data_IF_506507856865
#
_entry.id   IF_506507856865
#
_cell.length_a   1.000
_cell.length_b   1.000
_cell.length_c   1.000
_cell.angle_alpha   90.00
_cell.angle_beta   90.00
_cell.angle_gamma   90.00
#
_symmetry.space_group_name_H-M   'P 1'
#
loop_
_entity.id
_entity.type
_entity.pdbx_description
1 polymer ?
#
# COMPACT_ATOMS: atom_id res chain seq x y z
N UNK A 1 52.88 -38.47 -7.92
CA UNK A 1 50.74 -37.74 -8.19
C UNK A 1 50.13 -38.44 -7.74
N UNK A 2 50.15 -39.15 -6.93
CA UNK A 2 48.65 -39.58 -6.17
C UNK A 2 48.60 -38.81 -5.12
N UNK A 3 49.59 -38.45 -4.15
CA UNK A 3 49.57 -37.64 -3.15
C UNK A 3 49.36 -36.25 -3.38
N UNK A 4 49.76 -35.89 -4.58
CA UNK A 4 49.13 -34.44 -4.69
C UNK A 4 48.19 -34.09 -5.10
N UNK A 5 47.44 -35.26 -5.75
CA UNK A 5 46.33 -35.33 -6.16
C UNK A 5 45.19 -35.30 -4.97
N UNK A 6 45.41 -35.93 -3.99
CA UNK A 6 44.95 -36.21 -2.59
C UNK A 6 45.02 -34.75 -1.52
N UNK A 7 45.73 -34.21 -1.52
CA UNK A 7 46.30 -32.93 -1.08
C UNK A 7 45.26 -31.70 -1.58
N UNK A 8 45.19 -31.87 -3.13
CA UNK A 8 43.77 -30.53 -3.72
C UNK A 8 42.81 -30.81 -3.33
N UNK A 9 42.11 -32.62 -3.41
CA UNK A 9 41.34 -32.91 -3.23
C UNK A 9 40.57 -32.40 -1.70
N UNK A 10 40.95 -32.52 -0.70
CA UNK A 10 41.09 -31.75 0.55
C UNK A 10 40.97 -31.16 0.60
N UNK A 11 42.33 -30.14 -0.34
CA UNK A 11 41.76 -28.66 -0.01
C UNK A 11 40.25 -27.86 -0.86
N UNK A 12 40.08 -28.76 -1.41
CA UNK A 12 38.97 -28.35 -2.29
C UNK A 12 37.78 -28.45 -1.23
N UNK A 13 37.62 -29.63 -0.77
CA UNK A 13 36.17 -29.65 0.60
C UNK A 13 36.14 -29.04 1.49
N UNK A 14 37.54 -28.69 1.90
CA UNK A 14 37.49 -27.74 3.20
C UNK A 14 36.41 -26.06 2.64
N UNK A 15 37.09 -25.75 1.67
CA UNK A 15 36.83 -24.12 0.51
C UNK A 15 35.07 -24.46 0.67
N UNK A 16 34.57 -25.85 0.24
CA UNK A 16 32.84 -25.66 0.17
C UNK A 16 32.06 -25.93 1.87
N UNK A 17 32.71 -26.33 2.20
CA UNK A 17 32.18 -26.39 4.21
C UNK A 17 31.81 -25.29 4.58
N UNK A 18 32.99 -23.90 4.23
CA UNK A 18 32.57 -22.91 5.10
C UNK A 18 31.82 -21.36 4.37
N UNK A 19 30.89 -22.00 3.38
CA UNK A 19 30.58 -21.10 2.90
C UNK A 19 29.07 -20.87 3.51
N UNK A 20 28.30 -21.38 4.08
CA UNK A 20 26.74 -21.24 5.04
C UNK A 20 26.73 -21.74 6.42
N UNK A 21 27.13 -21.94 7.26
CA UNK A 21 27.44 -21.35 8.71
C UNK A 21 27.13 -20.20 9.19
N UNK A 22 27.74 -19.35 8.54
CA UNK A 22 27.72 -18.07 8.76
C UNK A 22 26.28 -16.99 9.06
N UNK A 23 25.23 -17.16 8.94
CA UNK A 23 24.15 -16.49 8.75
C UNK A 23 23.36 -16.92 10.41
N UNK A 24 23.83 -16.35 11.42
CA UNK A 24 23.06 -16.73 12.93
C UNK A 24 21.71 -15.57 12.42
N UNK A 25 20.49 -16.86 12.34
CA UNK A 25 19.54 -16.38 12.64
C UNK A 25 18.99 -16.11 13.80
N UNK A 26 19.43 -14.18 13.74
CA UNK A 26 18.68 -13.54 14.86
C UNK A 26 17.42 -13.99 15.32
N UNK A 27 16.63 -14.14 16.30
CA UNK A 27 15.30 -13.83 16.23
C UNK A 27 15.24 -12.30 17.05
N UNK A 28 14.94 -11.37 16.16
CA UNK A 28 14.50 -10.48 16.36
C UNK A 28 13.36 -10.88 16.80
N UNK A 29 12.24 -10.49 18.21
CA UNK A 29 10.79 -10.43 18.63
C UNK A 29 10.80 -9.26 18.34
N UNK A 30 10.64 -8.52 16.83
CA UNK A 30 10.04 -6.96 17.01
C UNK A 30 8.72 -7.13 17.47
N UNK A 31 8.49 -6.50 18.62
CA UNK A 31 7.22 -6.45 19.03
C UNK A 31 6.20 -5.47 17.16
N UNK A 32 4.76 -5.82 17.10
CA UNK A 32 4.59 -5.01 16.08
C UNK A 32 3.96 -4.21 16.39
N UNK A 33 4.30 -3.29 14.85
CA UNK A 33 4.13 -2.08 15.02
C UNK A 33 3.03 -1.48 15.67
N UNK A 34 2.69 -0.46 16.37
CA UNK A 34 1.38 -0.14 17.50
C UNK A 34 0.88 1.18 16.20
N UNK A 35 0.28 0.96 15.01
CA UNK A 35 -0.09 1.65 14.10
C UNK A 35 -1.46 2.76 14.92
N UNK A 36 -1.40 4.11 14.61
CA UNK A 36 -2.01 4.88 14.88
C UNK A 36 -3.42 4.83 14.00
N UNK A 37 -4.67 4.74 14.69
CA UNK A 37 -6.10 5.15 14.15
C UNK A 37 -6.14 6.35 12.94
N UNK A 38 -6.47 5.71 12.18
CA UNK A 38 -6.55 6.17 10.68
C UNK A 38 -7.32 7.78 10.88
N UNK A 39 -6.88 8.82 10.36
CA UNK A 39 -7.86 9.76 10.41
C UNK A 39 -9.49 9.88 10.05
N UNK A 40 -10.10 10.22 10.86
CA UNK A 40 -11.64 9.94 10.59
C UNK A 40 -12.17 10.38 9.55
N UNK A 41 -11.59 11.36 9.12
CA UNK A 41 -11.80 12.79 7.92
C UNK A 41 -11.46 11.56 6.55
N UNK A 42 -10.38 10.56 6.37
CA UNK A 42 -10.53 9.73 5.39
C UNK A 42 -10.80 8.35 5.27
N UNK A 43 -11.48 8.28 6.21
CA UNK A 43 -12.27 7.02 6.78
C UNK A 43 -13.78 7.46 6.33
N UNK A 44 -14.12 8.28 6.65
CA UNK A 44 -15.56 8.57 6.50
C UNK A 44 -16.05 8.36 4.99
N UNK A 45 -17.27 8.10 5.12
CA UNK A 45 -18.11 7.51 4.21
C UNK A 45 -18.30 9.23 2.72
N UNK A 46 -18.52 8.57 1.79
CA UNK A 46 -18.85 9.32 1.12
C UNK A 46 -20.50 9.44 0.91
N UNK A 47 -21.09 10.99 1.16
CA UNK A 47 -22.39 11.33 0.82
C UNK A 47 -23.09 10.02 -0.60
N UNK A 48 -23.98 9.40 -0.26
CA UNK A 48 -24.62 9.22 -1.11
C UNK A 48 -25.51 10.06 -2.19
N UNK A 49 -25.73 9.64 -3.19
CA UNK A 49 -26.40 10.16 -4.42
C UNK A 49 -28.16 10.43 -3.85
N UNK A 50 -28.74 11.52 -4.22
CA UNK A 50 -29.69 11.97 -3.31
C UNK A 50 -31.28 11.20 -3.73
N UNK A 51 -31.99 10.57 -3.19
CA UNK A 51 -32.91 9.68 -3.55
C UNK A 51 -33.84 10.95 -4.33
N UNK A 52 -34.21 10.81 -5.75
CA UNK A 52 -34.97 11.49 -6.32
C UNK A 52 -36.35 11.44 -6.28
N UNK A 53 -37.18 12.17 -5.57
CA UNK A 53 -38.44 12.16 -4.90
C UNK A 53 -39.23 10.92 -4.34
N UNK A 54 -39.71 10.56 -3.59
CA UNK A 54 -40.24 9.62 -3.07
C UNK A 54 -41.68 9.87 -3.25
N UNK A 55 -42.29 10.93 -3.54
CA UNK A 55 -44.01 11.06 -3.33
C UNK A 55 -44.26 11.54 -4.85
N UNK A 56 -43.56 11.63 -5.88
CA UNK A 56 -43.58 11.86 -7.54
C UNK A 56 -43.75 12.69 -8.21
N UNK A 57 -43.54 14.12 -7.81
CA UNK A 57 -43.09 15.22 -9.46
C UNK A 57 -41.77 15.07 -9.34
N UNK A 58 -41.22 15.28 -10.11
CA UNK A 58 -39.83 15.82 -10.32
C UNK A 58 -40.08 17.16 -11.10
N UNK A 59 -39.75 18.58 -10.64
CA UNK A 59 -39.62 19.41 -11.74
C UNK A 59 -38.60 19.84 -12.32
N UNK A 60 -38.02 20.02 -13.14
CA UNK A 60 -36.64 20.67 -13.87
C UNK A 60 -36.12 21.97 -12.78
N UNK A 61 -36.59 22.88 -11.82
CA UNK A 61 -35.60 23.54 -10.61
C UNK A 61 -35.25 22.26 -10.09
N UNK A 62 -36.41 21.49 -9.15
CA UNK A 62 -35.71 20.64 -7.94
C UNK A 62 -34.94 19.82 -8.40
N UNK A 63 -34.48 18.89 -9.98
CA UNK A 63 -33.83 18.26 -10.64
C UNK A 63 -32.39 19.05 -10.68
N UNK A 64 -32.17 20.06 -10.83
CA UNK A 64 -31.01 21.07 -11.08
C UNK A 64 -30.56 21.23 -9.54
N UNK A 65 -31.37 21.28 -8.83
CA UNK A 65 -30.91 21.63 -7.43
C UNK A 65 -30.28 20.70 -6.91
N UNK A 66 -30.80 19.31 -6.96
CA UNK A 66 -30.88 17.93 -6.27
C UNK A 66 -29.04 17.65 -7.11
N UNK A 67 -29.03 17.90 -8.54
CA UNK A 67 -27.63 17.61 -9.19
C UNK A 67 -26.69 18.64 -8.41
N UNK A 68 -26.78 19.74 -8.39
CA UNK A 68 -26.03 20.76 -7.89
C UNK A 68 -25.34 20.22 -6.62
N UNK A 69 -26.32 19.81 -5.80
CA UNK A 69 -25.69 19.29 -5.09
C UNK A 69 -24.85 17.81 -5.21
N UNK A 70 -25.53 17.10 -5.09
CA UNK A 70 -25.00 15.71 -5.76
C UNK A 70 -22.87 15.98 -6.35
N UNK A 71 -23.23 17.21 -7.52
CA UNK A 71 -22.02 17.00 -8.27
C UNK A 71 -20.98 17.68 -7.23
N UNK A 72 -21.38 18.63 -6.18
CA UNK A 72 -20.70 19.02 -5.02
C UNK A 72 -19.93 18.14 -4.21
N UNK A 73 -21.29 17.02 -3.83
CA UNK A 73 -20.36 16.52 -2.82
C UNK A 73 -19.41 15.55 -3.31
N UNK A 74 -19.29 14.62 -4.86
CA UNK A 74 -18.66 14.16 -5.49
C UNK A 74 -17.56 14.50 -5.52
N UNK A 75 -17.46 15.89 -5.81
CA UNK A 75 -15.61 16.58 -5.75
C UNK A 75 -15.65 16.86 -4.54
N UNK A 76 -16.04 17.30 -3.17
CA UNK A 76 -15.22 17.36 -2.32
C UNK A 76 -15.47 15.60 -1.71
N UNK A 77 -15.78 14.78 -1.72
CA UNK A 77 -15.15 13.53 -1.43
C UNK A 77 -14.10 13.39 -2.25
N UNK A 78 -14.26 13.15 -3.43
CA UNK A 78 -12.80 13.38 -4.24
C UNK A 78 -11.81 13.37 -3.85
N UNK A 79 -11.68 14.82 -3.56
CA UNK A 79 -10.55 15.58 -2.75
C UNK A 79 -10.09 14.94 -1.46
N UNK A 80 -11.10 14.54 -0.49
CA UNK A 80 -10.55 13.77 0.37
C UNK A 80 -10.15 12.83 0.25
N UNK A 81 -10.43 12.51 -0.66
CA UNK A 81 -10.00 10.42 -1.32
C UNK A 81 -8.92 10.71 -1.85
N UNK A 82 -8.72 11.44 -2.18
CA UNK A 82 -7.03 11.70 -3.31
C UNK A 82 -5.60 11.62 -2.12
N UNK A 83 -6.11 12.30 -1.30
CA UNK A 83 -4.99 12.46 -0.20
C UNK A 83 -4.47 10.77 0.38
N UNK A 84 -5.53 10.30 0.58
CA UNK A 84 -5.79 8.72 1.00
C UNK A 84 -4.97 7.83 0.04
N UNK A 85 -5.93 7.90 -1.46
CA UNK A 85 -4.93 7.14 -2.95
C UNK A 85 -3.37 7.93 -3.12
N UNK A 86 -3.22 8.98 -2.38
CA UNK A 86 -1.09 9.68 -3.24
C UNK A 86 -0.63 9.04 -2.08
N UNK A 87 -1.05 8.98 -0.66
CA UNK A 87 -0.08 8.19 0.04
C UNK A 87 -0.03 6.45 -0.17
N UNK A 88 -0.69 6.33 -0.58
CA UNK A 88 -0.49 4.73 -1.02
C UNK A 88 0.21 4.58 -2.01
N UNK A 89 -0.06 5.49 -3.20
CA UNK A 89 0.76 5.42 -4.36
C UNK A 89 2.38 5.95 -3.93
N UNK A 90 2.51 6.83 -2.85
CA UNK A 90 3.64 7.12 -2.43
C UNK A 90 4.40 5.99 -2.03
N UNK A 91 3.65 5.04 -0.85
CA UNK A 91 4.36 4.24 -0.04
C UNK A 91 4.75 2.96 -1.12
N UNK A 92 3.92 2.75 -1.98
CA UNK A 92 3.93 1.43 -2.88
C UNK A 92 5.16 1.56 -3.30
N UNK A 93 5.59 2.57 -4.16
CA UNK A 93 6.56 2.91 -4.95
C UNK A 93 7.76 3.10 -4.17
N UNK A 94 7.98 3.60 -3.00
CA UNK A 94 9.29 3.48 -2.69
C UNK A 94 9.33 2.37 -2.10
N UNK A 95 8.27 1.07 -1.56
CA UNK A 95 8.75 -0.28 -1.62
C UNK A 95 9.03 -0.67 -3.07
N UNK A 96 9.03 -0.64 -4.23
CA UNK A 96 9.25 -1.38 -5.17
C UNK A 96 10.59 -0.28 -5.56
N UNK A 97 10.87 0.47 -4.83
CA UNK A 97 12.24 0.97 -5.58
C UNK A 97 11.65 2.14 -6.63
N UNK A 98 10.46 2.37 -7.23
CA UNK A 98 10.39 3.43 -8.17
C UNK A 98 10.00 4.82 -7.54
N UNK A 99 10.32 5.40 -8.29
CA UNK A 99 10.01 7.11 -8.45
C UNK A 99 8.51 7.39 -8.68
N UNK A 100 7.65 7.86 -7.60
CA UNK A 100 7.03 8.40 -8.48
C UNK A 100 6.85 10.14 -8.68
N UNK A 101 6.45 10.17 -9.82
CA UNK A 101 6.74 11.11 -10.42
C UNK A 101 7.72 12.16 -11.38
N UNK A 102 8.10 11.10 -12.13
CA UNK A 102 8.80 11.21 -13.63
C UNK A 102 7.89 11.28 -14.69
#
# INVERSE_FOLDING_TARGET
>A
MKRTLTLIAIGLLCLTAAGCASTQSIKVTVPPPVLAQPDSKLVAACLRPVRLAPDGVLTQVTVERLWISDRKALIECGRSKKALRDFYQERDAAIVGVKVGQ
#
